data_IF_791139343199
#
_entry.id   IF_791139343199
#
_cell.length_a   1.000
_cell.length_b   1.000
_cell.length_c   1.000
_cell.angle_alpha   90.00
_cell.angle_beta   90.00
_cell.angle_gamma   90.00
#
_symmetry.space_group_name_H-M   'P 1'
#
loop_
_entity.id
_entity.type
_entity.pdbx_description
1 polymer ?
#
# COMPACT_ATOMS: atom_id res chain seq x y z
N UNK A 1 -48.86 -20.29 5.51
CA UNK A 1 -48.29 -20.25 6.91
C UNK A 1 -46.51 -18.98 6.34
N UNK A 2 -46.41 -18.00 6.36
CA UNK A 2 -44.94 -17.11 6.67
C UNK A 2 -43.80 -17.87 7.10
N UNK A 3 -43.18 -18.48 6.05
CA UNK A 3 -41.67 -18.87 5.98
C UNK A 3 -40.84 -17.99 6.91
N UNK A 4 -40.92 -17.86 7.86
CA UNK A 4 -39.84 -17.64 8.67
C UNK A 4 -38.30 -17.36 8.34
N UNK A 5 -37.97 -17.95 7.07
CA UNK A 5 -36.60 -17.80 6.72
C UNK A 5 -36.98 -16.34 5.84
N UNK A 6 -38.15 -16.37 4.85
CA UNK A 6 -38.42 -14.91 4.06
C UNK A 6 -38.11 -14.23 4.69
N UNK A 7 -38.61 -13.65 5.89
CA UNK A 7 -38.64 -12.61 6.99
C UNK A 7 -36.91 -11.97 7.45
N UNK A 8 -36.55 -12.95 7.38
CA UNK A 8 -34.75 -12.85 8.04
C UNK A 8 -33.87 -13.14 6.64
N UNK A 9 -33.96 -13.62 5.40
CA UNK A 9 -33.36 -13.34 4.60
C UNK A 9 -32.81 -11.80 3.82
N UNK A 10 -34.15 -11.21 3.56
CA UNK A 10 -33.64 -9.65 3.07
C UNK A 10 -32.79 -8.95 4.56
N UNK A 11 -33.08 -9.35 5.67
CA UNK A 11 -31.88 -8.88 6.61
C UNK A 11 -30.52 -8.91 6.41
N UNK A 12 -29.92 -10.30 6.44
CA UNK A 12 -29.18 -10.67 6.39
C UNK A 12 -28.39 -10.30 4.92
N UNK A 13 -29.16 -10.59 4.21
CA UNK A 13 -28.14 -10.07 2.66
C UNK A 13 -28.01 -8.89 2.96
N UNK A 14 -29.04 -7.80 2.66
CA UNK A 14 -28.25 -5.91 3.46
C UNK A 14 -27.44 -6.04 4.33
N UNK A 15 -27.30 -6.85 5.45
CA UNK A 15 -26.19 -6.63 6.47
C UNK A 15 -24.63 -7.21 5.89
N UNK A 16 -25.12 -8.49 5.41
CA UNK A 16 -23.85 -8.83 4.32
C UNK A 16 -23.17 -7.77 3.65
N UNK A 17 -23.88 -7.77 2.33
CA UNK A 17 -23.98 -6.45 1.75
C UNK A 17 -23.04 -5.36 1.95
N UNK A 18 -23.43 -4.69 3.22
CA UNK A 18 -22.72 -3.78 3.76
C UNK A 18 -21.30 -4.31 4.43
N UNK A 19 -21.34 -5.25 5.50
CA UNK A 19 -20.18 -5.75 5.40
C UNK A 19 -18.80 -5.86 4.15
N UNK A 20 -19.68 -6.33 3.02
CA UNK A 20 -18.97 -6.41 1.88
C UNK A 20 -18.71 -4.97 1.11
N UNK A 21 -18.99 -4.02 1.37
CA UNK A 21 -18.78 -3.19 0.97
C UNK A 21 -18.01 -2.17 1.56
N UNK A 22 -17.87 -2.09 3.06
CA UNK A 22 -16.58 -1.89 4.23
C UNK A 22 -15.52 -2.40 3.79
N UNK A 23 -15.54 -4.15 3.86
CA UNK A 23 -14.42 -4.50 3.68
C UNK A 23 -13.20 -4.56 2.63
N UNK A 24 -14.33 -4.05 1.42
CA UNK A 24 -13.42 -3.51 -0.25
C UNK A 24 -13.50 -2.61 0.04
N UNK A 25 -13.77 -1.46 0.68
CA UNK A 25 -13.50 -0.15 0.80
C UNK A 25 -12.30 -0.12 1.58
N UNK A 26 -12.19 -1.29 2.65
CA UNK A 26 -11.01 -0.98 3.82
C UNK A 26 -9.46 -1.40 3.02
N UNK A 27 -9.65 -2.46 2.45
CA UNK A 27 -9.02 -2.83 1.27
C UNK A 27 -8.33 -2.38 0.46
N UNK A 28 -8.57 -1.61 -0.26
CA UNK A 28 -8.72 -0.63 -1.70
C UNK A 28 -7.38 0.20 -0.90
N UNK A 29 -8.07 0.66 0.28
CA UNK A 29 -7.41 1.87 0.71
C UNK A 29 -5.92 1.43 1.54
N UNK A 30 -6.06 0.29 2.12
CA UNK A 30 -5.08 -0.65 2.62
C UNK A 30 -3.70 -0.80 1.68
N UNK A 31 -4.50 -1.49 0.36
CA UNK A 31 -3.39 -1.83 -0.70
C UNK A 31 -2.73 0.10 -1.66
N UNK A 32 -3.44 0.91 -1.47
CA UNK A 32 -2.75 1.88 -1.90
C UNK A 32 -2.04 2.52 -1.02
N UNK A 33 -1.87 2.04 0.29
CA UNK A 33 -1.19 2.87 1.54
C UNK A 33 0.48 1.86 1.20
N UNK A 34 0.44 0.84 0.60
CA UNK A 34 2.04 0.07 0.18
C UNK A 34 2.28 -0.08 -1.23
N UNK A 35 1.14 0.17 -2.00
CA UNK A 35 1.81 0.49 -3.37
C UNK A 35 2.56 1.51 -3.77
N UNK A 36 1.70 2.78 -3.35
CA UNK A 36 2.32 4.52 -3.46
C UNK A 36 3.52 4.51 -3.24
N UNK A 37 3.77 4.50 -1.77
CA UNK A 37 5.20 3.99 -1.44
C UNK A 37 6.35 3.37 -1.85
N UNK A 38 5.85 2.02 -2.38
CA UNK A 38 6.77 0.46 -3.20
C UNK A 38 7.01 1.35 -4.69
N UNK A 39 6.12 1.65 -5.40
CA UNK A 39 6.30 2.59 -6.65
C UNK A 39 7.28 3.47 -6.89
N UNK A 40 7.03 3.94 -5.91
CA UNK A 40 8.09 5.48 -5.57
C UNK A 40 9.04 4.98 -5.19
N UNK A 41 9.45 3.92 -3.90
CA UNK A 41 11.12 2.96 -4.12
C UNK A 41 11.54 2.82 -5.53
N UNK A 42 10.95 2.31 -6.30
CA UNK A 42 10.99 1.30 -7.53
C UNK A 42 11.32 2.42 -8.55
N UNK A 43 11.19 3.77 -8.85
CA UNK A 43 11.16 4.32 -9.28
C UNK A 43 12.88 5.26 -9.11
N UNK A 44 13.09 5.24 -7.44
CA UNK A 44 14.26 6.52 -7.35
C UNK A 44 15.04 4.75 -7.16
N UNK A 45 15.02 4.03 -7.12
CA UNK A 45 16.14 3.08 -7.87
C UNK A 45 16.14 3.04 -8.95
N UNK A 46 15.32 2.95 -10.07
CA UNK A 46 15.70 3.43 -11.06
C UNK A 46 16.65 4.43 -11.95
N UNK A 47 16.44 5.32 -11.21
CA UNK A 47 17.15 6.57 -11.40
C UNK A 47 18.59 6.59 -10.68
N UNK A 48 19.12 6.18 -10.09
CA UNK A 48 20.43 5.20 -9.63
C UNK A 48 20.92 4.11 -10.53
N UNK A 49 20.03 3.59 -10.76
CA UNK A 49 20.62 2.65 -12.18
C UNK A 49 20.73 3.25 -13.49
N UNK A 50 20.14 4.73 -13.65
CA UNK A 50 20.62 5.50 -14.81
C UNK A 50 21.48 5.78 -14.40
N UNK A 51 22.60 5.58 -13.82
CA UNK A 51 23.63 6.48 -12.96
C UNK A 51 23.54 7.86 -12.70
N UNK A 52 22.01 8.30 -11.70
CA UNK A 52 22.34 9.09 -11.18
C UNK A 52 22.69 9.13 -9.43
N UNK A 53 23.16 9.68 -9.11
CA UNK A 53 23.90 9.82 -8.09
C UNK A 53 23.30 11.32 -6.91
N UNK A 54 23.53 10.90 -5.33
CA UNK A 54 22.85 11.45 -4.65
C UNK A 54 21.39 11.50 -4.29
N UNK A 55 20.67 10.06 -5.10
CA UNK A 55 19.68 9.97 -4.97
C UNK A 55 19.14 9.40 -3.66
N UNK A 56 17.61 10.48 -3.10
CA UNK A 56 17.69 10.18 -1.55
C UNK A 56 16.13 10.03 -1.52
N UNK A 57 15.03 8.44 -1.17
CA UNK A 57 14.01 8.14 -1.03
C UNK A 57 13.71 8.88 0.19
N UNK A 58 12.55 9.41 0.29
CA UNK A 58 11.86 10.12 0.95
C UNK A 58 10.23 9.75 0.98
N UNK A 59 9.41 8.84 1.76
CA UNK A 59 8.39 8.25 2.02
C UNK A 59 7.26 9.44 2.64
N UNK A 60 6.06 9.54 2.52
CA UNK A 60 5.39 10.83 3.66
C UNK A 60 5.30 9.95 4.90
N UNK A 61 5.08 11.08 6.13
CA UNK A 61 4.93 10.59 7.38
C UNK A 61 3.67 9.22 8.17
N UNK A 62 3.06 9.12 6.85
CA UNK A 62 1.92 8.03 6.90
C UNK A 62 2.19 6.63 6.37
N UNK A 63 3.18 6.59 5.41
CA UNK A 63 3.63 5.32 4.60
C UNK A 63 3.86 4.38 5.53
N UNK A 64 4.31 2.90 5.27
CA UNK A 64 4.28 2.09 6.11
C UNK A 64 5.55 2.18 5.34
N UNK A 65 6.40 1.90 4.75
CA UNK A 65 7.28 1.64 4.47
C UNK A 65 9.08 2.11 4.24
N UNK A 66 8.92 2.87 5.35
CA UNK A 66 10.00 4.12 5.74
C UNK A 66 11.08 3.17 6.07
N UNK A 67 10.95 2.04 7.06
CA UNK A 67 12.45 1.45 7.37
C UNK A 67 13.09 0.84 5.93
N UNK A 68 12.47 0.58 5.45
CA UNK A 68 12.89 0.19 3.87
C UNK A 68 13.36 0.89 2.75
N UNK A 69 12.62 2.07 2.98
CA UNK A 69 13.17 3.55 2.38
C UNK A 69 14.50 3.95 3.09
N UNK A 70 14.70 3.65 4.49
CA UNK A 70 15.90 4.17 4.64
C UNK A 70 17.24 3.44 4.26
N UNK A 71 16.72 1.11 4.42
CA UNK A 71 17.50 0.56 3.82
C UNK A 71 17.95 0.74 3.10
N UNK A 72 17.70 0.89 1.53
CA UNK A 72 17.84 1.86 0.70
C UNK A 72 18.51 2.54 0.19
N UNK A 73 18.31 3.70 0.80
CA UNK A 73 19.09 5.04 1.38
C UNK A 73 20.55 4.74 1.52
N UNK A 74 20.80 3.62 2.38
CA UNK A 74 22.00 3.25 3.38
C UNK A 74 22.63 2.58 2.07
N UNK A 75 21.92 1.86 1.12
CA UNK A 75 23.02 1.17 0.06
C UNK A 75 22.94 2.07 -0.84
N UNK A 76 22.00 3.14 -1.12
CA UNK A 76 22.70 4.13 -2.53
C UNK A 76 23.61 5.26 -2.19
N UNK A 77 23.60 5.33 -0.91
CA UNK A 77 25.21 6.09 -0.21
C UNK A 77 26.21 4.97 -0.05
N UNK A 78 26.27 4.12 -0.65
CA UNK A 78 27.23 3.11 -0.35
C UNK A 78 28.10 2.82 -1.87
N UNK A 79 26.73 2.57 -2.96
CA UNK A 79 26.90 2.41 -4.28
C UNK A 79 27.54 4.46 -4.41
N UNK A 80 27.31 5.32 -4.26
CA UNK A 80 28.08 6.63 -4.74
C UNK A 80 29.00 6.64 -4.15
N UNK A 81 29.44 6.17 -2.92
CA UNK A 81 30.89 6.33 -2.53
C UNK A 81 32.01 5.44 -2.80
N UNK A 82 31.04 4.40 -4.05
CA UNK A 82 32.46 3.54 -4.03
C UNK A 82 32.82 4.08 -5.94
N UNK A 83 32.17 4.86 -6.31
CA UNK A 83 32.08 5.55 -8.17
C UNK A 83 33.36 6.23 -8.23
#
# INVERSE_FOLDING_TARGET
>A
PINRFELLLPSILINNLVIMVLIAVIGIFYSHRIAGPAYRIGQEIQRVLNGETGVNIRLRKKDKLKELAASVNALIEELDKKR
#
